data_IF_963738420251
#
_entry.id   IF_963738420251
#
_cell.length_a   1.000
_cell.length_b   1.000
_cell.length_c   1.000
_cell.angle_alpha   90.00
_cell.angle_beta   90.00
_cell.angle_gamma   90.00
#
_symmetry.space_group_name_H-M   'P 1'
#
loop_
_entity.id
_entity.type
_entity.pdbx_description
1 polymer ?
#
# COMPACT_ATOMS: atom_id res chain seq x y z
N UNK A 1 -1.04 10.52 15.87
CA UNK A 1 -0.79 11.67 14.93
C UNK A 1 -2.24 11.96 14.57
N UNK A 2 -1.94 13.60 14.28
CA UNK A 2 -2.61 14.42 14.46
C UNK A 2 -4.00 14.47 13.05
N UNK A 3 -5.12 14.23 13.06
CA UNK A 3 -6.01 13.88 11.76
C UNK A 3 -6.43 15.72 11.50
N UNK A 4 -5.78 16.33 10.44
CA UNK A 4 -6.02 17.37 9.88
C UNK A 4 -7.15 17.34 9.17
N UNK A 5 -8.34 17.98 8.58
CA UNK A 5 -8.89 18.74 7.47
C UNK A 5 -8.35 20.04 7.07
N UNK A 6 -7.68 20.56 7.78
CA UNK A 6 -7.47 22.25 7.36
C UNK A 6 -6.15 22.47 8.47
N UNK A 7 -5.31 23.27 8.01
CA UNK A 7 -4.58 23.82 8.51
C UNK A 7 -4.40 25.08 9.00
N UNK A 8 -4.12 25.71 10.13
CA UNK A 8 -4.19 27.12 10.34
C UNK A 8 -2.59 27.33 10.97
N UNK A 9 -2.06 28.44 10.70
CA UNK A 9 -1.05 28.58 10.99
C UNK A 9 -0.85 29.57 12.63
N UNK A 10 0.22 29.17 13.19
CA UNK A 10 0.47 29.32 14.93
C UNK A 10 -0.38 30.63 15.26
N UNK A 11 -0.29 31.87 14.23
CA UNK A 11 -0.98 33.01 14.70
C UNK A 11 -2.71 33.00 14.60
N UNK A 12 -3.01 32.02 13.92
CA UNK A 12 -4.39 32.04 13.16
C UNK A 12 -4.88 32.84 12.25
N UNK A 13 -3.68 33.53 11.61
CA UNK A 13 -4.07 34.65 10.66
C UNK A 13 -4.12 33.66 9.44
N UNK A 14 -3.86 32.71 8.92
CA UNK A 14 -3.58 31.83 7.74
C UNK A 14 -4.43 30.50 8.10
N UNK A 15 -5.66 30.02 7.22
CA UNK A 15 -6.06 28.96 7.46
C UNK A 15 -6.10 28.27 6.09
N UNK A 16 -5.32 26.84 5.74
CA UNK A 16 -5.21 26.44 4.80
C UNK A 16 -6.25 25.12 4.63
N UNK A 17 -7.09 25.15 3.86
CA UNK A 17 -7.98 23.82 3.23
C UNK A 17 -7.80 23.51 2.08
N UNK A 18 -8.22 21.58 1.33
CA UNK A 18 -8.52 21.23 0.67
C UNK A 18 -9.19 22.13 -0.86
N UNK A 19 -8.87 22.71 -1.67
CA UNK A 19 -9.41 23.14 -3.08
C UNK A 19 -11.04 22.89 -3.05
N UNK A 20 -10.84 21.77 -3.23
CA UNK A 20 -12.53 21.09 -3.29
C UNK A 20 -13.47 21.23 -2.07
N UNK A 21 -13.37 21.76 -0.71
CA UNK A 21 -14.17 22.48 -0.22
C UNK A 21 -14.49 24.25 -0.30
N UNK A 22 -13.76 24.78 -1.34
CA UNK A 22 -13.69 26.10 -1.59
C UNK A 22 -15.02 26.52 -1.26
N UNK A 23 -16.46 25.66 -2.53
CA UNK A 23 -17.53 25.85 -2.72
C UNK A 23 -18.69 25.88 -1.06
N UNK A 24 -17.83 24.85 -0.64
CA UNK A 24 -18.37 24.73 0.73
C UNK A 24 -18.51 25.38 1.95
N UNK A 25 -17.59 26.04 1.67
CA UNK A 25 -16.61 27.13 2.41
C UNK A 25 -17.15 28.38 2.14
N UNK A 26 -17.58 28.92 1.44
CA UNK A 26 -17.88 30.12 0.62
C UNK A 26 -19.60 29.73 0.84
N UNK A 27 -20.09 29.02 0.80
CA UNK A 27 -21.60 28.71 1.48
C UNK A 27 -22.30 28.61 2.78
N UNK A 28 -21.07 28.10 3.56
CA UNK A 28 -20.96 28.61 5.02
C UNK A 28 -20.27 29.83 5.55
N UNK A 29 -19.78 30.12 4.39
CA UNK A 29 -19.24 31.66 5.04
C UNK A 29 -20.51 32.98 4.84
N UNK A 30 -20.91 32.61 4.19
CA UNK A 30 -22.36 33.20 2.89
C UNK A 30 -23.79 33.43 4.29
N UNK A 31 -23.76 31.96 4.66
CA UNK A 31 -24.70 32.02 5.84
C UNK A 31 -24.58 32.64 7.29
N UNK A 32 -23.52 32.73 7.60
CA UNK A 32 -22.65 33.78 8.55
C UNK A 32 -22.35 35.66 8.04
N UNK A 33 -23.25 35.60 6.91
CA UNK A 33 -23.51 37.15 6.33
C UNK A 33 -22.25 37.61 5.51
N UNK A 34 -21.15 36.51 5.46
CA UNK A 34 -20.24 37.40 4.66
C UNK A 34 -21.04 37.11 3.60
N UNK A 35 -20.47 38.14 2.30
CA UNK A 35 -20.51 38.16 1.36
C UNK A 35 -19.32 38.17 0.16
N UNK A 36 -19.14 37.52 -1.16
CA UNK A 36 -18.33 37.34 -2.09
C UNK A 36 -17.68 39.00 -2.18
N UNK A 37 -18.51 39.88 -2.12
CA UNK A 37 -18.12 41.15 -2.37
C UNK A 37 -16.97 41.69 -1.16
N UNK A 38 -16.92 41.05 -0.30
CA UNK A 38 -16.59 41.25 1.14
C UNK A 38 -14.95 40.82 1.27
N UNK A 39 -14.34 40.02 0.31
CA UNK A 39 -13.65 39.01 0.26
C UNK A 39 -12.65 39.51 -1.20
N UNK A 40 -11.08 39.23 -1.20
CA UNK A 40 -10.70 39.47 -2.50
C UNK A 40 -9.97 37.93 -2.38
N UNK A 41 -10.77 37.49 -4.20
CA UNK A 41 -10.39 35.90 -4.47
C UNK A 41 -9.52 35.75 -4.95
N UNK A 42 -8.36 35.41 -5.04
CA UNK A 42 -7.27 35.33 -5.80
C UNK A 42 -6.95 33.96 -5.87
N UNK A 43 -6.89 33.64 -7.52
CA UNK A 43 -6.54 32.50 -8.09
C UNK A 43 -4.99 32.44 -8.69
N UNK A 44 -4.47 31.67 -7.94
CA UNK A 44 -2.99 31.68 -7.95
C UNK A 44 -3.00 30.15 -9.16
N UNK A 45 -2.51 30.31 -10.23
CA UNK A 45 -2.43 29.25 -10.94
C UNK A 45 -1.27 28.33 -11.04
N UNK A 46 -1.20 27.29 -11.67
CA UNK A 46 0.52 26.19 -10.73
C UNK A 46 1.40 27.07 -12.13
N UNK A 47 2.72 27.41 -11.19
CA UNK A 47 3.85 27.58 -12.03
C UNK A 47 3.74 27.28 -13.38
N UNK A 48 4.34 27.49 -14.68
CA UNK A 48 4.57 26.83 -15.43
C UNK A 48 5.15 25.67 -15.87
N UNK A 49 4.90 24.61 -15.75
CA UNK A 49 5.63 23.18 -15.87
C UNK A 49 6.95 22.83 -16.68
N UNK A 50 8.29 22.59 -16.04
CA UNK A 50 8.56 22.28 -17.29
C UNK A 50 8.54 20.95 -18.23
N UNK A 51 9.10 21.19 -19.35
CA UNK A 51 7.96 20.16 -20.40
C UNK A 51 9.07 19.40 -20.17
N UNK A 52 9.52 18.02 -21.01
CA UNK A 52 9.96 16.90 -21.10
C UNK A 52 9.84 15.92 -21.65
N UNK A 53 11.07 15.33 -22.26
CA UNK A 53 10.74 13.94 -23.33
C UNK A 53 11.08 12.95 -22.12
N UNK A 54 10.40 12.08 -22.00
CA UNK A 54 10.82 10.32 -21.90
C UNK A 54 11.27 9.49 -22.77
N UNK A 55 11.93 8.96 -22.39
CA UNK A 55 12.55 8.00 -24.15
C UNK A 55 11.76 6.79 -23.66
N UNK A 56 11.03 6.05 -24.04
CA UNK A 56 10.19 5.11 -23.60
C UNK A 56 11.02 4.04 -24.95
N UNK A 57 11.60 2.81 -23.86
CA UNK A 57 12.03 1.50 -24.61
C UNK A 57 11.04 0.70 -25.16
N UNK A 58 11.69 0.66 -27.28
CA UNK A 58 10.46 0.30 -28.12
C UNK A 58 10.04 -1.09 -27.27
N UNK A 59 10.41 -1.66 -26.80
CA UNK A 59 10.04 -3.37 -26.40
C UNK A 59 8.65 -3.03 -25.18
N UNK A 60 8.48 -1.66 -25.11
CA UNK A 60 6.97 -1.69 -24.14
C UNK A 60 6.28 -1.16 -24.52
N UNK A 61 4.99 -2.38 -24.74
CA UNK A 61 3.78 -2.29 -25.39
C UNK A 61 2.88 -2.80 -24.27
N UNK A 62 1.95 -1.49 -23.94
CA UNK A 62 0.78 -1.50 -22.75
C UNK A 62 0.23 -2.93 -22.95
N UNK A 63 -0.88 -3.44 -22.36
CA UNK A 63 -2.05 -4.22 -22.78
C UNK A 63 -3.11 -3.68 -22.98
N UNK A 64 -3.82 -4.17 -23.65
CA UNK A 64 -5.29 -3.64 -24.39
C UNK A 64 -6.05 -2.83 -23.65
N UNK A 65 -6.50 -4.05 -21.89
CA UNK A 65 -7.14 -3.16 -21.21
C UNK A 65 -6.36 -1.73 -20.24
N UNK A 66 -4.55 -1.70 -20.24
CA UNK A 66 -4.12 -0.50 -20.09
C UNK A 66 -4.55 0.50 -20.64
N UNK A 67 -4.54 0.52 -22.27
CA UNK A 67 -4.92 1.85 -23.02
C UNK A 67 -6.11 2.67 -22.43
N UNK A 68 -6.89 1.95 -21.88
CA UNK A 68 -8.24 3.07 -21.62
C UNK A 68 -7.97 3.99 -20.43
N UNK A 69 -7.33 3.02 -19.66
CA UNK A 69 -6.18 3.61 -18.50
C UNK A 69 -5.53 4.56 -18.52
N UNK A 70 -4.38 4.57 -19.45
CA UNK A 70 -2.88 5.12 -20.03
C UNK A 70 -4.11 6.88 -20.69
N UNK A 71 -4.93 6.52 -21.29
CA UNK A 71 -5.77 7.37 -21.85
C UNK A 71 -6.20 8.57 -20.84
N UNK A 72 -7.22 7.74 -19.54
CA UNK A 72 -7.68 8.26 -18.26
C UNK A 72 -6.42 9.25 -17.63
N UNK A 73 -5.63 8.49 -16.95
CA UNK A 73 -4.54 9.02 -16.06
C UNK A 73 -3.94 9.76 -16.86
N UNK A 74 -3.61 10.14 -18.83
CA UNK A 74 -2.77 10.70 -19.82
C UNK A 74 -3.61 11.80 -19.78
N UNK A 75 -5.17 12.63 -19.05
CA UNK A 75 -6.20 13.41 -19.88
C UNK A 75 -5.38 14.51 -18.57
N UNK A 76 -4.96 15.23 -19.52
CA UNK A 76 -4.25 16.42 -19.02
C UNK A 76 -5.53 17.56 -18.63
N UNK A 77 -6.93 17.51 -19.33
CA UNK A 77 -7.94 18.13 -18.55
C UNK A 77 -8.15 18.22 -17.68
N UNK A 78 -7.88 16.80 -16.89
CA UNK A 78 -8.29 16.17 -15.81
C UNK A 78 -6.83 16.89 -14.90
N UNK A 79 -7.37 17.43 -13.34
CA UNK A 79 -6.17 18.05 -12.67
C UNK A 79 -5.99 16.85 -11.66
N UNK A 80 -6.82 15.77 -11.23
CA UNK A 80 -7.06 14.69 -10.24
C UNK A 80 -7.34 13.64 -10.69
N UNK A 81 -6.50 12.55 -10.90
CA UNK A 81 -6.60 11.71 -10.82
C UNK A 81 -6.73 10.16 -10.20
N UNK A 82 -7.73 8.88 -9.82
CA UNK A 82 -7.48 8.33 -9.29
C UNK A 82 -7.62 6.88 -9.84
N UNK A 83 -6.91 5.58 -9.18
CA UNK A 83 -6.72 4.36 -9.81
C UNK A 83 -7.25 3.27 -8.36
N UNK A 84 -8.35 3.05 -8.55
CA UNK A 84 -8.68 2.16 -7.27
C UNK A 84 -8.47 0.76 -7.52
N UNK A 85 -7.79 0.19 -8.57
CA UNK A 85 -7.68 -1.26 -9.51
C UNK A 85 -6.55 -2.43 -8.49
N UNK A 86 -7.31 -3.38 -8.93
CA UNK A 86 -6.50 -4.51 -8.13
C UNK A 86 -4.70 -5.11 -8.52
N UNK A 87 -3.71 -4.99 -7.20
CA UNK A 87 -2.88 -5.10 -7.13
C UNK A 87 -2.22 -6.25 -9.10
N UNK A 88 -1.24 -5.76 -8.90
CA UNK A 88 -0.77 -6.68 -10.91
C UNK A 88 -1.43 -6.32 -12.21
N UNK A 89 -2.51 -5.62 -11.86
CA UNK A 89 -3.11 -4.93 -12.99
C UNK A 89 -2.11 -3.45 -13.64
N UNK A 90 -1.15 -3.60 -13.09
CA UNK A 90 0.21 -2.91 -14.10
C UNK A 90 -0.61 -1.25 -13.54
N UNK A 91 -0.47 -0.71 -12.78
CA UNK A 91 -1.10 0.55 -12.17
C UNK A 91 0.46 1.17 -12.40
N UNK A 92 1.23 0.64 -12.22
CA UNK A 92 2.55 1.63 -11.85
C UNK A 92 2.81 1.90 -13.74
N UNK A 93 3.26 0.63 -14.34
CA UNK A 93 3.23 1.33 -15.75
C UNK A 93 2.04 2.13 -16.27
N UNK A 94 1.17 2.04 -15.68
CA UNK A 94 -0.29 3.09 -16.55
C UNK A 94 0.10 4.47 -16.45
N UNK A 95 0.51 4.51 -15.20
CA UNK A 95 0.96 5.92 -14.42
C UNK A 95 2.33 6.23 -15.36
N UNK A 96 3.26 5.27 -15.36
CA UNK A 96 4.40 6.09 -16.25
C UNK A 96 4.62 6.39 -17.70
N UNK A 97 3.72 5.45 -18.30
CA UNK A 97 2.76 5.72 -19.68
C UNK A 97 1.96 7.22 -19.82
N UNK A 98 1.09 7.33 -18.95
CA UNK A 98 0.41 8.95 -18.71
C UNK A 98 1.62 10.05 -18.33
N UNK A 99 2.56 9.44 -17.83
CA UNK A 99 3.76 10.62 -17.60
C UNK A 99 4.16 10.77 -18.89
N UNK A 100 4.57 9.94 -19.50
CA UNK A 100 5.05 10.22 -21.02
C UNK A 100 3.71 11.04 -21.82
N UNK A 101 2.98 10.74 -21.77
CA UNK A 101 1.90 11.21 -22.48
C UNK A 101 1.56 12.65 -22.13
N UNK A 102 1.76 13.11 -20.76
CA UNK A 102 1.90 14.27 -20.22
C UNK A 102 2.95 15.14 -20.59
N UNK A 103 3.95 14.28 -20.63
CA UNK A 103 5.43 14.92 -20.86
C UNK A 103 6.01 16.50 -20.20
N UNK A 104 5.58 16.24 -18.60
CA UNK A 104 6.02 17.12 -17.89
C UNK A 104 6.95 16.88 -16.88
N UNK A 105 7.73 17.57 -16.29
CA UNK A 105 8.95 17.41 -14.94
C UNK A 105 7.99 16.78 -13.99
N UNK A 106 7.91 15.21 -13.37
CA UNK A 106 7.02 14.67 -12.75
C UNK A 106 7.63 14.56 -11.09
N UNK A 107 7.02 14.76 -10.29
CA UNK A 107 7.22 14.47 -8.98
C UNK A 107 6.32 13.12 -8.05
N UNK A 108 7.18 12.13 -7.97
CA UNK A 108 6.67 10.75 -7.62
C UNK A 108 6.67 11.20 -6.04
N UNK A 109 5.37 10.61 -5.26
CA UNK A 109 5.25 10.40 -3.69
C UNK A 109 5.37 9.05 -3.79
N UNK A 110 6.23 8.70 -2.81
CA UNK A 110 6.06 6.94 -1.90
C UNK A 110 6.71 6.84 -1.04
N UNK A 111 6.75 5.89 0.00
CA UNK A 111 6.94 4.96 1.21
C UNK A 111 8.45 5.05 0.64
N UNK A 112 9.54 4.65 1.60
CA UNK A 112 11.01 4.65 1.46
C UNK A 112 11.18 3.03 0.92
N UNK A 113 10.30 2.39 1.26
CA UNK A 113 10.29 0.71 0.31
C UNK A 113 9.86 0.53 -0.64
N UNK A 114 9.27 1.10 -1.12
CA UNK A 114 8.85 1.29 -2.76
C UNK A 114 9.70 1.78 -3.60
N UNK A 115 10.78 2.45 -3.03
CA UNK A 115 12.13 3.24 -4.24
C UNK A 115 12.68 2.73 -5.16
N UNK A 116 13.48 1.49 -4.45
CA UNK A 116 13.96 0.68 -5.38
C UNK A 116 13.13 0.13 -6.75
N UNK A 117 12.09 -0.35 -6.17
CA UNK A 117 11.11 -1.09 -7.33
C UNK A 117 10.61 -0.16 -8.53
N UNK A 118 10.53 1.32 -7.84
CA UNK A 118 9.91 2.27 -8.64
C UNK A 118 11.10 2.74 -9.64
N UNK A 119 12.49 2.51 -9.25
CA UNK A 119 13.54 2.77 -10.05
C UNK A 119 13.88 1.43 -10.81
N UNK A 120 13.54 0.48 -10.54
CA UNK A 120 13.43 -0.72 -11.46
C UNK A 120 12.21 -0.79 -12.33
N UNK A 121 11.42 -0.10 -11.93
CA UNK A 121 10.65 0.27 -13.19
C UNK A 121 10.52 1.38 -14.25
N UNK A 122 11.47 2.36 -13.75
CA UNK A 122 11.41 3.66 -14.29
C UNK A 122 13.01 3.51 -15.20
N UNK A 123 13.53 2.41 -14.79
CA UNK A 123 14.91 1.69 -15.53
C UNK A 123 14.55 1.06 -16.88
N UNK A 124 13.86 -0.17 -16.19
CA UNK A 124 13.13 -0.76 -17.54
C UNK A 124 12.47 -0.35 -18.38
N UNK A 125 11.32 0.82 -18.16
CA UNK A 125 11.00 1.23 -18.90
C UNK A 125 11.40 2.25 -20.31
N UNK A 126 12.80 3.36 -19.41
CA UNK A 126 13.31 3.94 -20.13
C UNK A 126 14.55 3.99 -20.38
N UNK A 127 15.00 4.76 -21.56
CA UNK A 127 16.21 5.00 -21.05
C UNK A 127 16.73 6.12 -21.27
N UNK A 128 17.21 6.41 -19.94
CA UNK A 128 17.12 7.59 -19.08
C UNK A 128 18.80 7.94 -18.57
N UNK A 129 19.18 9.02 -19.06
CA UNK A 129 20.40 9.39 -18.49
C UNK A 129 21.17 9.63 -16.91
N UNK A 130 21.92 9.20 -16.90
CA UNK A 130 22.91 9.76 -15.39
C UNK A 130 22.23 11.02 -14.64
N UNK A 131 21.40 11.40 -13.65
CA UNK A 131 20.87 12.57 -13.07
C UNK A 131 19.63 12.86 -13.64
N UNK A 132 19.01 11.92 -14.94
CA UNK A 132 17.62 12.00 -15.26
C UNK A 132 16.33 11.38 -13.97
N UNK A 133 16.62 11.12 -13.11
CA UNK A 133 15.90 10.57 -11.89
C UNK A 133 16.64 11.08 -10.73
N UNK A 134 16.29 11.63 -9.97
CA UNK A 134 16.87 12.04 -8.57
C UNK A 134 15.93 11.30 -7.23
N UNK A 135 16.17 11.15 -6.28
CA UNK A 135 15.54 10.06 -4.95
C UNK A 135 16.11 11.45 -4.00
N UNK A 136 14.67 11.84 -3.56
CA UNK A 136 15.11 12.46 -1.99
C UNK A 136 15.12 12.03 -0.93
N UNK A 137 15.65 11.67 -0.09
CA UNK A 137 15.83 10.89 1.20
C UNK A 137 16.29 11.53 1.84
N UNK A 138 15.60 12.35 3.11
CA UNK A 138 15.79 12.87 4.23
C UNK A 138 16.22 14.38 4.15
N UNK A 139 16.49 15.05 5.16
CA UNK A 139 16.85 16.49 5.20
C UNK A 139 17.25 17.05 4.24
N UNK A 140 19.11 16.92 4.75
CA UNK A 140 19.66 17.22 3.95
C UNK A 140 19.55 17.36 2.04
N UNK A 141 19.05 16.08 1.90
CA UNK A 141 18.68 15.58 0.30
C UNK A 141 17.56 16.99 -0.18
N UNK A 142 17.03 16.45 0.61
CA UNK A 142 15.96 18.02 0.39
C UNK A 142 16.34 19.51 0.16
N UNK A 143 16.61 19.64 1.49
CA UNK A 143 17.76 20.86 0.91
C UNK A 143 18.86 21.32 -0.09
N UNK A 144 19.36 20.19 -0.59
CA UNK A 144 20.19 20.14 -1.32
C UNK A 144 18.99 20.33 -2.93
N UNK A 145 18.12 19.68 -2.83
CA UNK A 145 17.07 19.95 -3.82
C UNK A 145 16.71 21.18 -4.13
N UNK A 146 16.02 21.74 -3.41
CA UNK A 146 15.59 23.32 -3.04
C UNK A 146 16.53 23.96 -3.34
N UNK A 147 17.77 24.13 -2.96
CA UNK A 147 18.88 24.95 -3.56
C UNK A 147 19.10 24.75 -5.22
N UNK A 148 19.52 23.59 -5.26
CA UNK A 148 19.95 23.17 -6.86
C UNK A 148 18.10 23.95 -7.91
N UNK A 149 17.51 23.63 -6.94
CA UNK A 149 16.22 24.47 -8.06
C UNK A 149 16.21 25.74 -7.52
N UNK A 150 16.43 26.74 -6.55
CA UNK A 150 16.32 28.12 -6.94
C UNK A 150 17.94 28.62 -7.67
N UNK A 151 18.57 27.62 -7.87
CA UNK A 151 20.08 27.86 -8.47
C UNK A 151 19.80 27.75 -9.57
N UNK A 152 18.40 27.22 -10.35
CA UNK A 152 18.26 26.82 -11.81
C UNK A 152 18.94 25.57 -12.63
N UNK A 153 19.66 24.53 -11.34
CA UNK A 153 20.60 23.38 -11.68
C UNK A 153 19.84 22.89 -11.79
N UNK A 154 18.46 22.50 -11.59
CA UNK A 154 17.69 20.77 -11.71
C UNK A 154 17.67 20.19 -12.97
N UNK A 155 18.63 19.30 -13.54
CA UNK A 155 18.34 18.93 -14.56
C UNK A 155 17.22 17.60 -14.49
N UNK A 156 17.10 17.19 -13.78
CA UNK A 156 16.08 15.72 -13.35
C UNK A 156 14.60 16.05 -14.30
N UNK A 157 14.15 14.69 -14.63
CA UNK A 157 12.94 14.96 -15.18
C UNK A 157 11.98 13.98 -14.42
N UNK A 158 12.36 13.21 -13.51
CA UNK A 158 11.89 12.57 -12.38
C UNK A 158 12.16 12.66 -11.25
N UNK A 159 11.60 13.24 -10.27
CA UNK A 159 12.00 13.00 -8.94
C UNK A 159 11.29 12.38 -7.76
N UNK A 160 11.50 11.96 -6.92
CA UNK A 160 10.95 10.55 -6.53
C UNK A 160 11.42 11.22 -4.62
N UNK A 161 10.72 11.69 -4.09
CA UNK A 161 10.37 12.01 -2.59
C UNK A 161 9.57 11.54 -2.37
N UNK A 162 10.60 10.56 -0.47
CA UNK A 162 9.72 10.06 0.01
C UNK A 162 8.49 10.34 1.25
N UNK A 163 8.04 10.14 1.25
CA UNK A 163 6.78 10.49 2.64
C UNK A 163 7.41 10.84 3.61
N UNK A 164 8.25 10.34 4.21
CA UNK A 164 8.69 10.71 5.41
C UNK A 164 9.70 12.02 5.25
N UNK A 165 10.34 12.65 4.19
CA UNK A 165 10.91 13.62 3.94
C UNK A 165 9.54 14.52 3.84
N UNK A 166 9.07 14.69 3.10
CA UNK A 166 7.90 15.63 2.49
C UNK A 166 6.84 15.90 4.00
N UNK A 167 6.78 14.97 5.24
CA UNK A 167 6.60 14.88 6.40
C UNK A 167 7.39 15.82 7.40
N UNK A 168 8.87 16.03 7.10
CA UNK A 168 9.52 16.85 7.98
C UNK A 168 9.52 17.96 7.82
N UNK A 169 9.24 18.46 6.42
CA UNK A 169 9.20 19.99 5.51
C UNK A 169 7.70 20.52 6.52
N UNK A 170 6.77 19.68 6.20
CA UNK A 170 5.37 20.11 6.85
C UNK A 170 5.36 20.34 8.25
N UNK A 171 6.14 19.73 8.83
CA UNK A 171 6.65 19.46 10.79
C UNK A 171 7.37 21.00 11.14
N UNK A 172 8.50 20.65 10.03
CA UNK A 172 9.23 22.32 10.29
C UNK A 172 8.95 23.72 10.08
N UNK A 173 7.56 23.64 9.23
CA UNK A 173 7.15 24.60 8.76
C UNK A 173 6.10 25.28 9.50
N UNK A 174 5.54 24.09 10.25
CA UNK A 174 4.22 24.27 11.08
C UNK A 174 4.82 24.76 12.36
N UNK A 175 5.97 24.27 12.67
CA UNK A 175 6.92 24.91 14.08
C UNK A 175 7.41 26.17 13.36
N UNK A 176 8.08 26.11 12.99
CA UNK A 176 9.15 27.79 12.95
C UNK A 176 8.70 28.44 11.80
N UNK A 177 7.43 28.39 10.86
CA UNK A 177 7.08 29.30 9.99
C UNK A 177 8.07 29.44 8.52
N UNK A 178 8.10 30.81 8.23
CA UNK A 178 9.02 30.97 6.85
C UNK A 178 10.16 30.54 7.53
N UNK A 179 10.80 30.69 8.65
CA UNK A 179 12.16 30.92 9.23
C UNK A 179 12.80 29.25 9.37
N UNK A 180 11.71 28.62 9.22
CA UNK A 180 12.03 26.88 9.15
C UNK A 180 13.69 26.42 8.47
N UNK A 181 13.87 25.56 8.67
CA UNK A 181 15.19 24.82 8.06
C UNK A 181 15.63 24.99 6.61
N UNK A 182 14.66 24.88 5.34
CA UNK A 182 14.38 24.78 4.18
C UNK A 182 13.93 26.00 3.72
N UNK A 183 13.77 27.14 4.21
CA UNK A 183 14.23 28.91 3.67
C UNK A 183 12.90 28.29 2.56
N UNK A 184 11.87 27.59 2.65
CA UNK A 184 10.94 27.79 1.79
C UNK A 184 9.45 27.37 2.61
N UNK A 185 7.89 27.79 2.16
CA UNK A 185 6.84 27.78 2.62
C UNK A 185 6.78 26.38 1.37
N UNK A 186 5.48 25.14 2.35
CA UNK A 186 5.62 23.79 2.00
C UNK A 186 4.67 24.00 0.20
N UNK A 187 4.11 25.10 -0.11
CA UNK A 187 3.43 25.51 -1.24
C UNK A 187 4.24 26.11 -2.28
N UNK A 188 5.54 26.75 -2.00
CA UNK A 188 6.86 27.05 -2.97
C UNK A 188 7.20 25.50 -3.38
N UNK A 189 7.40 24.16 -3.00
CA UNK A 189 8.45 23.57 -3.40
C UNK A 189 8.05 23.03 -4.71
N UNK A 190 6.41 22.56 -5.24
CA UNK A 190 6.27 22.12 -6.52
C UNK A 190 6.66 23.46 -7.39
N UNK A 191 6.29 24.71 -7.08
CA UNK A 191 6.57 25.38 -7.91
C UNK A 191 7.75 25.95 -8.40
N UNK A 192 9.11 25.76 -7.36
CA UNK A 192 10.48 25.98 -7.71
C UNK A 192 10.94 24.73 -8.49
N UNK A 193 10.20 23.56 -7.94
CA UNK A 193 10.70 22.09 -9.08
C UNK A 193 10.15 21.99 -10.25
N UNK A 194 9.05 23.00 -10.62
CA UNK A 194 8.46 23.20 -11.84
C UNK A 194 8.20 21.93 -12.10
N UNK A 195 7.51 21.41 -11.03
CA UNK A 195 6.55 20.13 -11.61
C UNK A 195 5.19 20.49 -11.49
N UNK A 196 4.94 19.61 -13.13
CA UNK A 196 3.62 19.51 -13.93
C UNK A 196 2.93 18.53 -13.68
N UNK A 197 3.48 17.12 -13.05
CA UNK A 197 2.69 16.12 -12.33
C UNK A 197 2.98 15.41 -11.19
N UNK A 198 2.32 15.34 -10.40
CA UNK A 198 2.39 14.50 -9.24
C UNK A 198 1.86 13.29 -9.04
N UNK A 199 2.50 11.90 -8.95
CA UNK A 199 2.08 10.99 -8.60
C UNK A 199 2.19 10.17 -7.18
N UNK A 200 1.48 9.86 -6.68
CA UNK A 200 1.39 8.91 -5.47
C UNK A 200 0.82 8.01 -5.12
N UNK A 201 1.52 7.08 -5.43
CA UNK A 201 1.86 5.30 -4.92
C UNK A 201 1.37 5.29 -3.33
N UNK A 202 0.40 4.23 -3.45
CA UNK A 202 -0.27 3.40 -2.22
C UNK A 202 -1.21 4.63 -1.51
N UNK A 203 -2.03 5.61 -2.11
CA UNK A 203 -2.04 6.62 -1.28
C UNK A 203 -3.02 6.35 -0.07
N UNK A 204 -3.34 5.07 -0.01
CA UNK A 204 -4.26 4.83 1.39
C UNK A 204 -3.19 4.43 2.29
N UNK A 205 -2.04 4.27 2.40
CA UNK A 205 -0.84 3.80 3.37
C UNK A 205 -0.81 4.86 4.29
N UNK A 206 -0.29 6.48 3.86
CA UNK A 206 0.28 7.56 4.02
C UNK A 206 -1.17 8.86 4.00
N UNK A 207 -2.32 8.52 3.76
CA UNK A 207 -3.38 9.32 3.24
C UNK A 207 -3.08 10.29 4.09
N UNK A 208 -3.10 10.85 5.01
CA UNK A 208 -3.28 11.74 6.16
C UNK A 208 -1.79 13.18 5.43
N UNK A 209 -0.69 12.79 5.25
CA UNK A 209 0.33 12.92 4.50
C UNK A 209 -0.27 13.81 2.99
N UNK A 210 -0.75 12.71 2.20
CA UNK A 210 -1.10 13.03 0.86
C UNK A 210 -2.58 14.11 1.13
N UNK A 211 -2.83 14.20 2.03
CA UNK A 211 -4.07 15.15 2.07
C UNK A 211 -3.57 16.34 2.45
N UNK A 212 -2.31 16.35 3.76
CA UNK A 212 -1.73 17.36 3.67
C UNK A 212 -1.31 18.04 2.39
N UNK A 213 -0.36 17.06 1.37
CA UNK A 213 0.20 17.43 0.40
C UNK A 213 -0.25 18.31 -0.56
N UNK A 214 -2.13 17.45 -0.33
CA UNK A 214 -2.77 18.78 -1.42
C UNK A 214 -3.22 19.76 -1.07
N UNK A 215 -2.91 19.83 0.32
CA UNK A 215 -3.50 21.35 0.77
C UNK A 215 -2.48 22.58 0.14
N UNK A 216 -1.00 21.92 0.26
CA UNK A 216 0.04 22.82 0.09
C UNK A 216 0.58 22.63 -1.44
N UNK A 217 0.05 21.69 -2.39
CA UNK A 217 0.55 21.55 -3.71
C UNK A 217 -0.47 22.31 -4.32
N UNK A 218 0.22 23.16 -5.73
CA UNK A 218 -0.62 23.61 -6.68
C UNK A 218 0.18 22.86 -8.26
N UNK A 219 0.29 21.63 -8.27
CA UNK A 219 0.72 21.16 -9.26
C UNK A 219 -0.67 21.30 -10.57
N UNK A 220 -0.33 21.07 -11.64
CA UNK A 220 -1.60 21.11 -12.63
C UNK A 220 -2.35 19.67 -13.09
N UNK A 221 -1.09 18.40 -12.53
CA UNK A 221 -1.77 17.19 -12.23
C UNK A 221 -1.44 16.56 -11.89
N UNK A 222 -2.31 15.65 -11.11
CA UNK A 222 -1.94 14.30 -10.43
C UNK A 222 -2.75 13.25 -10.04
N UNK A 223 -2.13 12.29 -9.73
CA UNK A 223 -2.47 10.97 -9.76
C UNK A 223 -2.15 10.12 -8.83
N UNK A 224 -3.31 9.55 -8.06
CA UNK A 224 -3.43 8.68 -7.00
C UNK A 224 -3.67 7.25 -7.54
N UNK A 225 -2.53 6.37 -7.16
CA UNK A 225 -2.61 4.99 -7.19
C UNK A 225 -3.14 4.33 -6.03
N UNK A 226 -4.07 3.21 -6.26
CA UNK A 226 -4.34 2.58 -4.66
C UNK A 226 -4.63 1.04 -5.17
N UNK A 227 -4.65 0.24 -4.60
CA UNK A 227 -5.37 -1.24 -4.53
C UNK A 227 -7.07 -0.62 -3.66
N UNK A 228 -6.80 -0.45 -2.70
CA UNK A 228 -7.63 -0.19 -1.47
C UNK A 228 -7.94 1.25 -0.91
N UNK A 229 -8.68 1.61 -1.72
CA UNK A 229 -9.32 3.37 -1.52
C UNK A 229 -10.81 3.49 -0.07
N UNK A 230 -10.84 1.90 -0.50
CA UNK A 230 -12.30 1.80 0.86
C UNK A 230 -12.19 1.27 2.34
N UNK A 231 -12.69 2.42 3.03
CA UNK A 231 -12.14 1.95 4.55
C UNK A 231 -13.34 2.30 5.59
N UNK A 232 -13.16 1.26 6.95
CA UNK A 232 -14.20 1.84 7.81
C UNK A 232 -14.17 2.68 8.38
N UNK A 233 -13.05 3.42 8.33
CA UNK A 233 -12.87 4.67 9.71
C UNK A 233 -13.60 6.03 8.84
N UNK A 234 -14.36 6.90 9.21
CA UNK A 234 -15.68 7.32 8.99
C UNK A 234 -14.50 8.68 8.82
N UNK A 235 -13.82 9.07 8.83
CA UNK A 235 -13.02 10.41 9.16
C UNK A 235 -12.18 10.02 7.79
N UNK A 236 -11.19 8.97 7.89
CA UNK A 236 -10.67 8.60 6.67
C UNK A 236 -11.34 8.72 5.06
N UNK A 237 -12.95 8.08 5.23
CA UNK A 237 -13.53 8.17 4.16
C UNK A 237 -14.70 9.62 3.50
N UNK A 238 -14.57 10.39 4.84
CA UNK A 238 -14.73 12.13 4.54
C UNK A 238 -14.05 12.45 3.28
N UNK A 239 -12.07 12.27 4.55
CA UNK A 239 -11.60 12.63 3.61
C UNK A 239 -11.22 12.23 2.15
N UNK A 240 -11.00 10.96 2.00
CA UNK A 240 -11.15 10.58 0.19
C UNK A 240 -12.40 11.40 -0.41
N UNK A 241 -13.74 11.47 0.31
CA UNK A 241 -15.44 12.02 -0.51
C UNK A 241 -14.10 12.87 -1.04
N UNK A 242 -13.45 14.40 -0.11
CA UNK A 242 -12.91 15.48 0.14
C UNK A 242 -11.65 15.39 -1.19
N UNK A 243 -10.79 14.76 -1.10
CA UNK A 243 -9.52 14.99 -2.26
C UNK A 243 -9.83 13.93 -3.16
N UNK A 244 -10.38 12.99 -2.79
CA UNK A 244 -10.50 11.94 -4.36
C UNK A 244 -12.19 11.69 -4.62
N UNK A 245 -12.61 12.49 -4.47
CA UNK A 245 -14.34 12.02 -5.04
C UNK A 245 -14.46 10.96 -5.93
N UNK A 246 -15.44 10.39 -6.38
CA UNK A 246 -15.32 8.79 -6.82
C UNK A 246 -15.30 9.53 -8.73
N UNK A 247 -15.83 11.26 -8.83
CA UNK A 247 -15.97 11.16 -10.39
C UNK A 247 -14.63 11.43 -11.23
N UNK A 248 -13.78 11.01 -10.33
CA UNK A 248 -12.31 11.47 -10.46
C UNK A 248 -11.50 9.80 -10.68
N UNK A 249 -12.46 8.76 -10.60
CA UNK A 249 -11.85 7.51 -10.30
C UNK A 249 -11.88 7.19 -11.31
N UNK A 250 -11.03 6.28 -12.62
CA UNK A 250 -11.27 5.44 -13.63
C UNK A 250 -11.70 4.59 -13.30
N UNK A 251 -12.86 3.89 -14.21
CA UNK A 251 -14.21 3.20 -14.32
C UNK A 251 -13.85 2.17 -15.35
N UNK A 252 -13.43 1.50 -15.49
CA UNK A 252 -13.11 0.47 -16.73
C UNK A 252 -12.80 -0.90 -16.39
N UNK A 253 -11.78 -1.25 -15.31
CA UNK A 253 -11.60 -2.80 -15.18
C UNK A 253 -12.40 -3.16 -14.32
N UNK A 254 -13.05 -4.06 -14.60
CA UNK A 254 -13.64 -5.60 -13.80
C UNK A 254 -12.54 -6.28 -13.15
N UNK A 255 -13.04 -7.03 -11.79
CA UNK A 255 -11.86 -7.11 -11.09
C UNK A 255 -12.03 -8.57 -11.72
N UNK A 256 -10.52 -9.19 -11.81
CA UNK A 256 -10.48 -10.14 -11.95
C UNK A 256 -10.02 -11.47 -11.25
N UNK A 257 -11.10 -12.48 -10.88
CA UNK A 257 -11.39 -13.66 -10.35
C UNK A 257 -10.35 -15.03 -10.75
N UNK A 258 -9.44 -15.02 -9.99
CA UNK A 258 -8.56 -15.92 -10.44
C UNK A 258 -8.34 -17.20 -8.94
N UNK A 259 -8.33 -16.86 -8.01
CA UNK A 259 -8.08 -17.23 -6.57
C UNK A 259 -9.28 -18.47 -6.17
N UNK A 260 -8.96 -19.50 -5.64
CA UNK A 260 -9.95 -19.68 -4.36
C UNK A 260 -9.14 -19.48 -2.88
N UNK A 261 -10.01 -18.91 -2.53
CA UNK A 261 -10.40 -19.16 -1.13
C UNK A 261 -10.77 -20.35 -0.38
N UNK A 262 -9.96 -20.89 1.15
CA UNK A 262 -10.45 -21.47 1.71
C UNK A 262 -10.07 -21.15 3.41
N UNK A 263 -11.31 -21.39 4.33
CA UNK A 263 -11.25 -21.12 5.46
C UNK A 263 -10.98 -22.49 6.17
N UNK A 264 -9.65 -22.73 7.35
CA UNK A 264 -9.40 -23.83 7.86
C UNK A 264 -9.76 -23.57 9.19
N UNK A 265 -10.76 -24.38 9.25
CA UNK A 265 -11.89 -23.98 11.01
C UNK A 265 -10.48 -25.13 11.59
N UNK A 266 -10.34 -25.01 13.15
CA UNK A 266 -9.75 -26.00 14.24
C UNK A 266 -10.69 -25.78 15.01
N UNK A 267 -10.64 -26.53 16.29
CA UNK A 267 -11.22 -26.25 17.38
C UNK A 267 -9.79 -26.19 18.98
N UNK A 268 -10.06 -25.74 19.58
CA UNK A 268 -9.58 -25.70 20.98
C UNK A 268 -9.88 -26.26 21.68
N UNK A 269 -9.15 -27.41 22.83
CA UNK A 269 -9.95 -27.86 23.84
C UNK A 269 -9.95 -27.10 24.96
N UNK A 270 -11.02 -27.18 26.06
CA UNK A 270 -11.39 -26.20 27.43
C UNK A 270 -10.30 -25.90 27.91
N UNK A 271 -9.59 -27.06 28.25
CA UNK A 271 -7.93 -27.08 28.92
C UNK A 271 -7.32 -26.28 28.34
N UNK A 272 -6.93 -26.53 26.88
CA UNK A 272 -5.69 -25.64 26.52
C UNK A 272 -6.30 -23.82 26.29
N UNK A 273 -7.67 -23.92 25.97
CA UNK A 273 -7.81 -22.55 25.95
C UNK A 273 -7.99 -21.43 27.08
N UNK A 274 -7.84 -22.27 28.23
CA UNK A 274 -7.60 -22.07 29.88
C UNK A 274 -6.49 -21.01 29.64
N UNK A 275 -5.51 -21.98 29.02
CA UNK A 275 -3.50 -21.50 28.87
C UNK A 275 -3.34 -20.20 28.14
N UNK A 276 -4.13 -19.61 26.88
CA UNK A 276 -4.55 -18.96 26.44
C UNK A 276 -4.84 -17.39 26.45
N UNK A 277 -3.58 -16.75 25.73
CA UNK A 277 -3.99 -15.24 26.27
C UNK A 277 -4.71 -14.52 25.11
N UNK A 278 -5.82 -14.08 25.19
CA UNK A 278 -6.66 -13.51 23.73
C UNK A 278 -6.58 -12.14 23.42
N UNK A 279 -6.13 -11.39 24.88
CA UNK A 279 -5.74 -10.08 24.92
C UNK A 279 -4.43 -9.28 26.14
N UNK A 280 -3.88 -8.45 25.10
CA UNK A 280 -2.71 -7.83 25.89
C UNK A 280 -3.13 -7.33 27.07
N UNK A 281 -1.88 -7.07 28.00
CA UNK A 281 -2.54 -6.64 29.49
C UNK A 281 -3.04 -5.33 29.73
N UNK A 282 -4.40 -5.07 30.09
CA UNK A 282 -5.07 -3.80 30.45
C UNK A 282 -5.43 -3.40 29.65
N UNK A 283 -5.80 -4.70 28.11
CA UNK A 283 -6.66 -3.92 27.68
C UNK A 283 -7.95 -5.51 26.97
N UNK A 284 -9.14 -5.03 26.87
CA UNK A 284 -9.92 -6.00 26.38
C UNK A 284 -10.44 -6.47 25.02
N UNK A 285 -9.60 -6.09 23.90
CA UNK A 285 -9.83 -6.10 22.74
C UNK A 285 -8.84 -7.64 22.18
N UNK A 286 -9.01 -8.53 21.33
CA UNK A 286 -8.29 -9.69 21.19
C UNK A 286 -6.77 -8.90 20.45
N UNK A 287 -6.13 -10.03 21.03
CA UNK A 287 -4.80 -9.52 20.41
C UNK A 287 -4.10 -10.47 20.21
N UNK A 288 -3.97 -11.24 18.79
CA UNK A 288 -3.18 -12.29 18.15
C UNK A 288 -1.56 -12.25 18.45
N UNK A 289 -1.17 -11.32 18.88
CA UNK A 289 0.16 -11.22 19.34
C UNK A 289 0.31 -12.21 20.49
N UNK A 290 -0.68 -11.79 21.04
CA UNK A 290 -0.32 -12.35 22.79
C UNK A 290 -1.34 -13.97 22.83
N UNK A 291 -2.54 -14.19 21.86
CA UNK A 291 -2.62 -15.68 21.21
C UNK A 291 -1.33 -16.72 20.66
N UNK A 292 -0.48 -15.93 20.01
CA UNK A 292 0.68 -16.39 19.58
C UNK A 292 1.91 -16.56 20.67
N UNK A 293 2.28 -15.59 21.27
CA UNK A 293 3.24 -15.78 22.52
C UNK A 293 2.87 -16.72 23.54
N UNK A 294 1.32 -16.76 23.71
CA UNK A 294 1.03 -17.67 25.17
C UNK A 294 1.17 -19.44 24.09
N UNK A 295 0.99 -19.45 23.06
CA UNK A 295 1.24 -20.83 22.34
C UNK A 295 2.81 -21.11 22.53
N UNK A 296 3.58 -20.53 22.34
CA UNK A 296 4.87 -20.57 21.76
C UNK A 296 5.69 -20.71 23.53
N UNK A 297 5.13 -20.07 24.25
CA UNK A 297 5.42 -20.75 25.96
C UNK A 297 5.11 -21.86 26.38
N UNK A 298 4.07 -22.77 25.43
CA UNK A 298 4.08 -24.03 26.15
C UNK A 298 4.11 -25.23 25.24
N UNK A 299 4.97 -25.96 25.59
CA UNK A 299 5.59 -26.94 23.87
C UNK A 299 4.09 -27.77 23.45
N UNK A 300 3.48 -28.52 24.15
CA UNK A 300 2.11 -28.92 23.69
C UNK A 300 1.35 -28.26 22.49
N UNK A 301 1.01 -26.94 23.33
CA UNK A 301 0.28 -26.30 21.85
C UNK A 301 1.17 -25.58 20.90
N UNK A 302 2.37 -25.38 21.12
CA UNK A 302 3.27 -24.72 20.47
C UNK A 302 3.61 -26.33 19.37
N UNK A 303 3.60 -27.14 19.87
CA UNK A 303 3.85 -28.35 18.89
C UNK A 303 2.87 -28.75 18.06
N UNK A 304 1.22 -28.33 18.51
CA UNK A 304 -0.03 -29.21 17.99
C UNK A 304 -0.29 -27.50 17.15
N UNK A 305 -0.19 -26.44 17.27
CA UNK A 305 -0.35 -25.31 16.21
C UNK A 305 0.71 -25.14 14.86
N UNK A 306 1.95 -25.70 15.11
CA UNK A 306 2.65 -26.22 14.03
C UNK A 306 2.55 -26.98 13.37
N UNK A 307 1.42 -28.16 13.71
CA UNK A 307 0.96 -29.30 12.96
C UNK A 307 -0.22 -28.49 12.23
N UNK A 308 -1.24 -27.76 13.04
CA UNK A 308 -2.65 -26.89 12.39
C UNK A 308 -1.58 -25.86 11.37
N UNK A 309 -0.61 -25.30 11.22
CA UNK A 309 -0.10 -24.46 10.33
C UNK A 309 0.85 -25.32 9.27
N UNK A 310 1.06 -26.46 9.14
CA UNK A 310 1.89 -27.02 8.00
C UNK A 310 0.63 -27.92 7.39
N UNK A 311 -0.69 -28.29 8.20
CA UNK A 311 -1.77 -28.78 7.24
C UNK A 311 -2.22 -27.75 6.11
N UNK A 312 -2.66 -27.09 5.79
CA UNK A 312 -2.98 -26.18 4.79
C UNK A 312 -1.56 -26.42 3.82
N UNK A 313 -0.55 -26.18 4.68
CA UNK A 313 0.80 -26.50 3.49
C UNK A 313 0.86 -27.85 2.85
N UNK A 314 0.69 -28.55 3.33
CA UNK A 314 0.53 -29.99 3.18
C UNK A 314 -0.65 -30.26 1.75
N UNK A 315 -1.20 -30.27 2.03
CA UNK A 315 -2.71 -30.08 1.43
C UNK A 315 -2.61 -29.39 0.21
N UNK A 316 -2.54 -27.98 -0.14
CA UNK A 316 -2.76 -27.10 -1.02
C UNK A 316 -1.17 -26.79 -1.62
N UNK A 317 -0.33 -27.06 -1.24
CA UNK A 317 0.99 -26.91 -1.89
C UNK A 317 1.98 -27.98 -2.20
N UNK A 318 2.26 -28.75 -1.40
CA UNK A 318 2.92 -30.50 -1.47
C UNK A 318 2.10 -31.20 -2.44
N UNK A 319 0.45 -31.65 -2.25
CA UNK A 319 -0.25 -33.19 -2.57
C UNK A 319 -0.87 -32.27 -3.50
N UNK A 320 -1.01 -31.04 -4.01
CA UNK A 320 -1.92 -30.34 -5.09
C UNK A 320 -1.13 -30.21 -6.52
N UNK A 321 -0.48 -31.14 -6.74
CA UNK A 321 0.24 -30.88 -7.63
C UNK A 321 1.77 -29.97 -8.04
N UNK A 322 2.13 -30.32 -7.30
CA UNK A 322 3.25 -29.41 -6.80
C UNK A 322 4.31 -29.22 -7.92
N UNK A 323 4.64 -28.15 -8.49
CA UNK A 323 5.75 -28.49 -9.75
C UNK A 323 7.04 -27.36 -8.91
N UNK A 324 8.29 -27.65 -9.30
CA UNK A 324 9.17 -27.17 -9.01
C UNK A 324 9.15 -25.63 -9.65
N UNK A 325 9.71 -24.63 -8.25
CA UNK A 325 9.94 -23.36 -8.81
C UNK A 325 8.50 -22.70 -8.42
N UNK A 326 7.03 -23.36 -8.07
CA UNK A 326 6.26 -22.88 -7.42
C UNK A 326 6.15 -22.62 -5.95
N UNK A 327 5.72 -21.18 -5.26
CA UNK A 327 5.85 -20.97 -4.19
C UNK A 327 4.95 -20.99 -3.08
N UNK A 328 5.35 -20.86 -1.86
CA UNK A 328 3.92 -20.84 -0.90
C UNK A 328 4.79 -19.84 0.14
N UNK A 329 3.84 -18.68 0.54
CA UNK A 329 3.83 -17.86 2.08
C UNK A 329 3.30 -18.29 2.88
N UNK A 330 3.73 -18.19 3.89
CA UNK A 330 3.02 -18.03 5.03
C UNK A 330 2.72 -16.75 5.89
N UNK A 331 2.16 -16.01 6.65
CA UNK A 331 1.86 -15.20 6.99
C UNK A 331 1.84 -15.43 8.83
N UNK A 332 2.58 -15.26 9.37
CA UNK A 332 2.49 -15.29 10.76
C UNK A 332 2.25 -14.04 11.51
N UNK A 333 1.88 -13.86 12.95
CA UNK A 333 1.78 -12.37 13.25
C UNK A 333 3.15 -12.08 13.92
N UNK A 334 3.82 -12.94 14.75
CA UNK A 334 5.02 -12.66 15.98
C UNK A 334 6.32 -13.29 14.90
N UNK A 335 7.39 -12.26 14.77
CA UNK A 335 8.59 -12.68 13.72
C UNK A 335 9.11 -13.97 14.87
N UNK A 336 9.23 -14.09 16.09
CA UNK A 336 9.96 -15.28 16.72
C UNK A 336 8.85 -16.23 16.20
N UNK A 337 7.60 -16.27 15.93
CA UNK A 337 6.76 -17.45 15.33
C UNK A 337 7.11 -18.09 13.93
N UNK A 338 7.59 -16.96 12.89
CA UNK A 338 8.28 -17.00 11.74
C UNK A 338 9.48 -18.03 11.85
N UNK A 339 10.48 -17.77 12.80
CA UNK A 339 11.59 -18.43 12.78
C UNK A 339 10.90 -20.17 13.66
N UNK A 340 10.45 -19.94 14.34
CA UNK A 340 10.09 -21.30 14.93
C UNK A 340 9.21 -22.74 13.75
N UNK A 341 8.31 -21.58 13.09
CA UNK A 341 7.58 -22.47 12.30
C UNK A 341 8.53 -22.63 10.75
N UNK A 342 9.56 -21.42 10.65
CA UNK A 342 10.13 -22.03 9.67
C UNK A 342 11.02 -23.24 9.85
N UNK A 343 11.88 -23.34 11.25
CA UNK A 343 12.78 -24.82 11.37
C UNK A 343 11.87 -25.95 11.82
N UNK A 344 10.49 -25.86 11.90
CA UNK A 344 9.71 -26.73 12.24
C UNK A 344 9.32 -27.51 10.82
N UNK A 345 9.38 -26.28 9.48
CA UNK A 345 9.18 -27.13 8.03
C UNK A 345 9.84 -27.53 7.61
N UNK A 346 11.41 -27.21 7.97
CA UNK A 346 12.77 -27.53 7.31
C UNK A 346 13.01 -29.26 7.85
N UNK A 347 12.78 -29.12 9.43
CA UNK A 347 12.79 -30.60 9.65
C UNK A 347 11.45 -31.63 9.13
N UNK A 348 10.59 -31.18 8.55
CA UNK A 348 9.55 -32.18 7.65
C UNK A 348 9.88 -32.02 6.16
N UNK A 349 10.11 -31.16 5.42
CA UNK A 349 10.80 -30.97 4.26
C UNK A 349 11.97 -30.38 3.78
N UNK A 350 12.96 -31.11 4.36
CA UNK A 350 14.23 -30.93 4.24
C UNK A 350 14.83 -30.77 2.64
N UNK A 351 13.86 -31.28 1.48
CA UNK A 351 14.55 -30.85 0.00
C UNK A 351 13.98 -29.28 -0.26
N UNK A 352 13.18 -28.84 0.04
CA UNK A 352 12.53 -27.72 -0.07
C UNK A 352 13.61 -26.54 0.49
N UNK A 353 13.66 -25.54 -0.23
CA UNK A 353 14.50 -24.05 0.17
C UNK A 353 13.67 -23.23 0.63
N UNK A 354 13.59 -23.40 2.44
CA UNK A 354 12.39 -23.08 3.68
C UNK A 354 13.31 -21.51 3.85
N UNK A 355 12.33 -20.32 3.77
CA UNK A 355 13.53 -19.35 4.18
C UNK A 355 11.83 -18.18 5.36
N UNK A 356 12.68 -17.58 6.02
CA UNK A 356 11.78 -16.71 6.78
C UNK A 356 12.01 -15.05 6.09
N UNK A 357 10.98 -14.62 5.54
CA UNK A 357 11.62 -13.16 5.17
C UNK A 357 10.59 -11.80 6.53
N UNK A 358 11.62 -11.02 7.11
CA UNK A 358 11.29 -10.82 8.20
C UNK A 358 12.07 -9.54 7.92
N UNK A 359 11.79 -8.15 8.85
CA UNK A 359 12.89 -6.80 8.52
C UNK A 359 14.18 -6.96 8.46
N UNK A 360 14.18 -6.32 7.48
CA UNK A 360 15.79 -6.57 7.24
C UNK A 360 16.47 -7.39 6.46
N UNK A 361 15.50 -8.90 6.00
CA UNK A 361 15.95 -9.66 5.12
C UNK A 361 16.04 -8.81 3.57
N UNK A 362 17.15 -9.56 2.88
CA UNK A 362 16.95 -9.83 1.27
C UNK A 362 16.20 -9.75 0.53
N UNK A 363 15.98 -9.09 -0.44
CA UNK A 363 14.48 -9.20 -1.14
C UNK A 363 14.78 -10.87 -2.19
N UNK A 364 16.16 -10.85 -2.52
CA UNK A 364 16.26 -12.68 -2.94
C UNK A 364 15.66 -13.50 -2.08
N UNK A 365 15.43 -13.58 -0.97
CA UNK A 365 14.74 -14.92 -0.55
C UNK A 365 13.29 -14.89 -1.14
N UNK A 366 12.12 -13.69 -1.29
CA UNK A 366 11.10 -13.76 -1.94
C UNK A 366 11.47 -14.73 -3.41
N UNK A 367 12.43 -14.30 -4.05
CA UNK A 367 12.38 -15.13 -5.64
C UNK A 367 13.14 -16.49 -5.51
N UNK A 368 14.23 -16.75 -4.30
CA UNK A 368 15.00 -18.15 -4.27
C UNK A 368 14.23 -19.15 -3.35
N UNK A 369 13.20 -18.73 -2.02
CA UNK A 369 12.61 -19.75 -1.54
C UNK A 369 11.14 -20.06 -2.28
N UNK A 370 11.69 -21.57 -1.53
CA UNK A 370 10.37 -22.64 -2.21
C UNK A 370 8.75 -22.28 -1.20
N UNK A 371 9.55 -22.13 -0.02
CA UNK A 371 8.48 -21.77 1.49
C UNK A 371 9.10 -20.49 1.95
N UNK A 372 8.01 -19.12 1.76
CA UNK A 372 8.45 -18.27 2.33
C UNK A 372 7.48 -17.74 4.05
N UNK A 373 8.22 -17.83 4.89
CA UNK A 373 7.88 -17.57 6.07
C UNK A 373 7.98 -16.13 6.72
N UNK A 374 6.81 -15.87 6.75
CA UNK A 374 6.49 -13.79 7.12
C UNK A 374 5.76 -13.24 8.00
N UNK A 375 5.45 -12.04 8.25
CA UNK A 375 4.76 -11.03 8.84
C UNK A 375 4.02 -10.59 7.71
N UNK A 376 2.85 -10.43 7.69
CA UNK A 376 2.14 -9.03 6.87
C UNK A 376 2.82 -7.57 7.04
N UNK A 377 3.54 -7.39 8.00
CA UNK A 377 4.33 -6.48 7.89
C UNK A 377 5.45 -6.10 7.14
N UNK A 378 5.72 -7.38 7.24
CA UNK A 378 7.25 -7.60 6.12
C UNK A 378 7.27 -7.74 4.69
N UNK A 379 6.07 -8.88 4.45
CA UNK A 379 5.87 -9.41 2.92
C UNK A 379 4.73 -8.83 2.42
N UNK A 380 3.55 -8.16 3.23
CA UNK A 380 2.59 -8.03 2.94
C UNK A 380 2.25 -6.48 2.43
N UNK A 381 3.52 -5.59 2.35
CA UNK A 381 3.59 -4.43 1.77
C UNK A 381 4.93 -4.24 0.62
N UNK A 382 5.49 -5.55 0.28
CA UNK A 382 7.25 -5.64 -0.05
C UNK A 382 6.24 -6.03 -1.84
N UNK A 383 7.58 -6.56 -2.00
CA UNK A 383 7.23 -7.14 -3.63
C UNK A 383 6.68 -8.01 -4.52
N UNK A 384 6.65 -8.20 -5.53
CA UNK A 384 6.40 -9.10 -5.89
C UNK A 384 6.89 -11.07 -5.70
N UNK A 385 6.23 -11.81 -5.66
CA UNK A 385 6.66 -12.75 -5.06
C UNK A 385 5.91 -13.61 -6.88
N UNK A 386 7.25 -14.25 -7.48
CA UNK A 386 6.85 -14.49 -8.49
C UNK A 386 6.60 -16.38 -8.12
N UNK A 387 5.34 -16.48 -9.25
CA UNK A 387 4.95 -17.77 -9.11
C UNK A 387 3.93 -18.41 -8.10
N UNK A 388 3.51 -17.61 -7.29
CA UNK A 388 3.09 -17.70 -6.07
C UNK A 388 1.94 -18.42 -5.82
N UNK A 389 1.82 -19.99 -5.51
CA UNK A 389 0.82 -21.08 -5.59
C UNK A 389 -0.45 -20.70 -4.66
N UNK A 390 0.49 -20.55 -3.12
CA UNK A 390 -0.39 -20.59 -1.98
C UNK A 390 0.09 -19.41 -0.90
N UNK A 391 -1.09 -19.00 -0.54
CA UNK A 391 -0.93 -17.74 0.73
C UNK A 391 -1.67 -18.44 1.47
N UNK A 392 -0.95 -18.51 2.84
CA UNK A 392 -2.12 -19.15 4.41
C UNK A 392 -1.75 -17.81 5.22
N UNK A 393 -2.68 -17.48 6.04
CA UNK A 393 -2.60 -16.71 6.82
C UNK A 393 -2.88 -17.21 8.00
N UNK A 394 -1.96 -17.48 8.89
CA UNK A 394 -2.09 -18.01 10.04
C UNK A 394 -2.94 -16.85 11.36
N UNK A 395 -3.01 -15.73 10.93
CA UNK A 395 -3.32 -14.80 12.21
C UNK A 395 -5.01 -14.50 11.52
N UNK A 396 -5.81 -14.01 12.41
CA UNK A 396 -6.86 -13.63 12.69
C UNK A 396 -7.16 -11.92 12.47
N UNK A 397 -7.25 -11.69 11.46
CA UNK A 397 -7.41 -10.38 10.83
C UNK A 397 -8.82 -9.76 10.41
N UNK A 398 -9.03 -8.41 11.02
CA UNK A 398 -10.51 -8.41 10.51
C UNK A 398 -10.02 -7.17 9.70
N UNK A 399 -9.21 -6.43 9.39
CA UNK A 399 -8.92 -5.04 8.61
C UNK A 399 -9.00 -5.45 7.12
N UNK A 400 -9.93 -4.86 6.68
CA UNK A 400 -10.63 -5.24 4.89
C UNK A 400 -8.86 -4.82 4.44
N UNK A 401 -8.11 -3.95 4.16
CA UNK A 401 -6.60 -3.53 3.88
C UNK A 401 -5.94 -4.85 3.51
N UNK A 402 -5.39 -5.07 4.91
CA UNK A 402 -4.68 -6.48 5.06
C UNK A 402 -5.00 -7.72 4.47
N UNK A 403 -6.43 -7.75 4.28
CA UNK A 403 -7.18 -9.24 3.53
C UNK A 403 -6.65 -8.85 2.45
N UNK A 404 -7.29 -7.49 1.87
CA UNK A 404 -7.10 -7.62 0.56
C UNK A 404 -5.47 -7.63 -0.13
N UNK A 405 -4.42 -6.77 0.61
CA UNK A 405 -2.91 -7.32 0.37
C UNK A 405 -2.66 -7.90 0.54
N UNK A 406 -2.64 -9.23 1.40
CA UNK A 406 -2.53 -10.48 1.27
C UNK A 406 -2.98 -11.31 0.13
N UNK A 407 -4.35 -11.35 -0.31
CA UNK A 407 -4.95 -11.97 -1.02
C UNK A 407 -4.21 -11.43 -2.23
N UNK A 408 -4.26 -10.45 -2.35
CA UNK A 408 -3.27 -9.64 -3.68
C UNK A 408 -1.89 -10.06 -4.30
N UNK A 409 -1.40 -10.79 -2.92
CA UNK A 409 -0.16 -11.15 -3.51
C UNK A 409 -0.37 -12.46 -4.38
N UNK A 410 -1.09 -13.05 -4.45
CA UNK A 410 -1.53 -14.10 -5.26
C UNK A 410 -1.44 -13.15 -6.83
N UNK A 411 -0.92 -14.02 -8.01
CA UNK A 411 -1.34 -13.66 -9.21
C UNK A 411 -1.45 -15.11 -10.19
N UNK A 412 -1.58 -14.88 -11.28
CA UNK A 412 -2.14 -15.95 -12.12
C UNK A 412 -0.61 -16.56 -12.41
N UNK A 413 -0.49 -17.38 -12.42
CA UNK A 413 1.12 -18.10 -12.40
C UNK A 413 1.15 -18.25 -13.84
N UNK A 414 2.15 -17.29 -14.16
CA UNK A 414 2.76 -17.47 -15.66
C UNK A 414 2.99 -18.57 -16.05
N UNK A 415 3.84 -19.12 -15.73
CA UNK A 415 4.35 -20.85 -16.33
C UNK A 415 3.38 -21.75 -16.06
N UNK A 416 2.51 -21.55 -15.29
CA UNK A 416 1.80 -23.06 -14.83
C UNK A 416 -0.10 -22.08 -14.83
N UNK A 417 -0.82 -21.48 -16.46
CA UNK A 417 -1.50 -20.98 -16.63
C UNK A 417 -3.18 -21.29 -16.03
N UNK A 418 -2.76 -23.01 -16.17
CA UNK A 418 -3.99 -23.68 -15.90
C UNK A 418 -4.40 -24.07 -13.73
N UNK A 419 -2.80 -23.71 -13.26
CA UNK A 419 -2.71 -23.84 -11.90
C UNK A 419 -3.93 -22.76 -10.93
N UNK A 420 -4.62 -22.95 -10.42
CA UNK A 420 -5.62 -21.80 -9.46
C UNK A 420 -4.72 -21.45 -8.40
N UNK A 421 -4.16 -20.33 -7.73
CA UNK A 421 -3.77 -19.96 -6.51
C UNK A 421 -4.65 -20.00 -5.87
N UNK A 422 -4.32 -20.61 -4.91
CA UNK A 422 -4.88 -20.61 -3.04
C UNK A 422 -4.88 -19.74 -2.53
N UNK A 423 -5.83 -19.32 -1.33
CA UNK A 423 -5.82 -18.58 -0.05
C UNK A 423 -6.14 -19.26 0.64
N UNK A 424 -5.61 -19.60 1.74
CA UNK A 424 -5.63 -20.08 2.86
C UNK A 424 -5.86 -19.31 4.26
N UNK A 425 -6.74 -19.10 5.30
CA UNK A 425 -6.67 -18.31 6.22
C UNK A 425 -7.15 -19.75 7.33
N UNK A 426 -6.70 -19.43 8.73
CA UNK A 426 -6.55 -20.45 9.91
C UNK A 426 -7.94 -19.80 10.61
N UNK A 427 -8.98 -20.31 11.14
CA UNK A 427 -9.84 -19.80 12.09
C UNK A 427 -10.17 -21.12 12.75
N UNK A 428 -10.11 -20.42 14.42
CA UNK A 428 -10.28 -20.91 15.79
C UNK A 428 -11.60 -21.06 15.91
N UNK A 429 -12.50 -22.12 16.19
CA UNK A 429 -14.01 -21.95 15.98
C UNK A 429 -14.09 -21.92 17.65
N UNK A 430 -13.24 -21.87 18.36
CA UNK A 430 -13.58 -21.79 19.92
C UNK A 430 -13.15 -20.11 20.39
N UNK A 431 -12.65 -19.47 19.44
CA UNK A 431 -12.46 -18.35 19.64
C UNK A 431 -13.68 -17.50 19.06
N UNK A 432 -14.20 -16.91 19.91
CA UNK A 432 -15.53 -15.88 18.85
C UNK A 432 -15.16 -15.00 18.22
N UNK A 433 -14.35 -13.96 18.59
CA UNK A 433 -13.57 -12.76 17.49
C UNK A 433 -12.84 -13.70 16.50
N UNK A 434 -12.53 -14.70 16.24
CA UNK A 434 -12.24 -15.49 15.30
C UNK A 434 -13.27 -15.65 13.89
N UNK A 435 -14.90 -16.55 14.59
CA UNK A 435 -15.80 -16.54 13.99
C UNK A 435 -16.25 -14.74 13.32
N UNK A 436 -16.36 -13.98 14.29
CA UNK A 436 -16.71 -12.47 13.76
C UNK A 436 -15.64 -12.36 12.45
N UNK A 437 -14.05 -12.42 12.67
CA UNK A 437 -13.42 -11.80 11.42
C UNK A 437 -13.29 -13.16 10.14
N UNK A 438 -14.05 -14.09 10.76
CA UNK A 438 -14.78 -15.07 9.46
C UNK A 438 -15.50 -14.55 8.80
N UNK A 439 -16.56 -14.07 8.95
CA UNK A 439 -17.83 -13.44 8.64
C UNK A 439 -17.48 -12.20 7.87
N UNK A 440 -16.59 -11.16 8.53
CA UNK A 440 -16.05 -10.10 8.25
C UNK A 440 -15.46 -9.93 6.81
N UNK A 441 -14.47 -11.70 6.83
CA UNK A 441 -13.75 -11.81 5.72
C UNK A 441 -14.96 -12.31 4.11
N UNK A 442 -15.62 -13.23 5.03
CA UNK A 442 -16.46 -13.74 3.68
C UNK A 442 -17.03 -12.55 2.55
N UNK A 443 -17.66 -11.33 3.29
CA UNK A 443 -17.81 -9.84 3.03
C UNK A 443 -16.85 -9.40 2.04
N UNK A 444 -15.73 -8.93 2.28
CA UNK A 444 -14.19 -8.77 2.02
C UNK A 444 -13.50 -9.35 0.63
N UNK A 445 -14.33 -10.61 0.61
CA UNK A 445 -13.84 -11.66 -0.64
C UNK A 445 -14.81 -12.08 -1.78
N UNK A 446 -15.91 -11.41 -1.12
CA UNK A 446 -17.24 -11.37 -2.05
C UNK A 446 -16.86 -10.84 -3.38
N UNK A 447 -17.39 -11.35 -4.36
CA UNK A 447 -16.94 -10.43 -5.93
C UNK A 447 -15.41 -10.59 -5.93
N UNK A 448 -14.39 -11.23 -5.36
CA UNK A 448 -13.20 -11.10 -5.60
C UNK A 448 -12.28 -11.78 -5.94
N UNK A 449 -12.61 -13.47 -5.04
CA UNK A 449 -12.51 -14.70 -5.54
C UNK A 449 -12.81 -15.94 -6.16
N UNK A 450 -12.46 -16.53 -6.74
CA UNK A 450 -13.38 -17.79 -7.66
C UNK A 450 -14.49 -18.42 -6.76
N UNK A 451 -13.98 -18.65 -5.75
CA UNK A 451 -15.19 -19.48 -4.25
C UNK A 451 -14.62 -19.76 -3.11
N UNK A 452 -15.38 -19.31 -2.31
CA UNK A 452 -15.08 -19.53 -1.33
C UNK A 452 -15.70 -20.58 -0.43
N UNK A 453 -14.27 -21.62 0.05
CA UNK A 453 -14.73 -22.74 0.59
C UNK A 453 -14.22 -22.65 2.05
N UNK A 454 -15.09 -23.54 2.73
CA UNK A 454 -14.72 -24.19 4.51
C UNK A 454 -14.65 -25.44 4.52
N UNK A 455 -12.82 -25.56 5.25
CA UNK A 455 -12.97 -26.84 5.30
C UNK A 455 -12.01 -26.97 7.13
N UNK A 456 -12.29 -28.24 7.55
CA UNK A 456 -11.69 -28.94 8.76
C UNK A 456 -10.43 -29.45 9.04
N UNK A 457 -9.73 -28.42 9.61
CA UNK A 457 -8.38 -29.47 10.28
C UNK A 457 -8.47 -30.50 11.61
N UNK A 458 -8.12 -31.73 10.90
CA UNK A 458 -8.65 -32.69 11.98
C UNK A 458 -7.82 -33.04 13.49
N UNK A 459 -7.45 -31.63 13.83
CA UNK A 459 -6.75 -31.66 14.92
C UNK A 459 -6.89 -30.50 15.71
N UNK A 460 -7.10 -30.63 17.01
CA UNK A 460 -7.34 -29.44 18.19
C UNK A 460 -5.92 -29.27 18.74
N UNK A 461 -6.05 -28.05 19.32
CA UNK A 461 -5.35 -27.43 19.83
C UNK A 461 -5.07 -27.30 21.21
#
# INVERSE_FOLDING_TARGET
MKKVYAGATRDRKEFRFHRNLFKDLMQHLQAYGLRTSNMDIVDKPPTEPLRVTFPVNEDVVPRDYQVGLIDFLGDFSLRTKVTNLQTGKGKTLSALMAMVKIGMRTAIQLRGGYVSRWIDDLEGLFSFKKGDILVIRGRDALLSLINMAKADDLQAKVIIITNKTLYKLFEEFEKDGSDNYYGIRPEELYDLLRAGLRIVDEVHEDYHLSFRTDIYSNVSSSIHLSATLDTEDVFRRQMYDIALPQQYWYKGVEYDKYIQSYAMFYATTSESLSKLKLSERGQDSYSHGAYEKSILRQKVLKDTYLEICRYPIQRFYIENDWQGGQKCIVFCYLVEFCVVLRDYLRGIYPELNIREFVAETDEKVLKEADIIVSTIKSAGTAQDIPDLKVSVLTQAVRKKEANIQTLGRLRKLKRWPNVTPVFVYLNNTSIETHTKYHEAKKEIFQGKVLSQREEHIPLRL
#
